data_IF_977972387976
#
_entry.id   IF_977972387976
#
_cell.length_a   1.000
_cell.length_b   1.000
_cell.length_c   1.000
_cell.angle_alpha   90.00
_cell.angle_beta   90.00
_cell.angle_gamma   90.00
#
_symmetry.space_group_name_H-M   'P 1'
#
loop_
_entity.id
_entity.type
_entity.pdbx_description
1 polymer ?
#
# COMPACT_ATOMS: atom_id res chain seq x y z
N UNK A 1 43.78 -35.92 -25.63
CA UNK A 1 43.09 -36.26 -24.09
C UNK A 1 43.49 -35.16 -23.10
N UNK A 2 44.70 -34.06 -22.79
CA UNK A 2 44.88 -33.41 -21.70
C UNK A 2 43.71 -32.03 -22.29
N UNK A 3 43.90 -32.03 -23.05
CA UNK A 3 42.20 -30.74 -23.83
C UNK A 3 41.28 -30.96 -22.98
N UNK A 4 40.48 -32.11 -23.05
CA UNK A 4 39.34 -32.78 -22.46
C UNK A 4 39.40 -33.37 -21.09
N UNK A 5 40.52 -33.37 -20.44
CA UNK A 5 40.51 -33.57 -18.81
C UNK A 5 40.44 -32.37 -18.48
N UNK A 6 41.47 -31.23 -18.78
CA UNK A 6 41.44 -29.82 -18.33
C UNK A 6 39.69 -29.25 -18.34
N UNK A 7 39.07 -29.50 -19.63
CA UNK A 7 37.69 -29.38 -19.78
C UNK A 7 36.81 -29.75 -18.76
N UNK A 8 37.05 -30.90 -18.23
CA UNK A 8 36.30 -31.37 -17.06
C UNK A 8 36.35 -30.87 -15.79
N UNK A 9 37.37 -30.98 -15.28
CA UNK A 9 38.09 -30.23 -14.30
C UNK A 9 37.64 -28.84 -13.74
N UNK A 10 37.68 -28.10 -15.03
CA UNK A 10 37.18 -26.56 -14.73
C UNK A 10 35.62 -27.03 -14.90
N UNK A 11 35.15 -27.88 -15.59
CA UNK A 11 33.29 -27.80 -15.32
C UNK A 11 32.94 -28.80 -13.89
N UNK A 12 33.91 -29.50 -13.05
CA UNK A 12 34.09 -30.06 -11.81
C UNK A 12 33.91 -28.88 -10.91
N UNK A 13 35.13 -27.87 -11.05
CA UNK A 13 35.08 -26.86 -10.23
C UNK A 13 34.63 -25.79 -10.15
N UNK A 14 33.59 -25.34 -11.41
CA UNK A 14 32.68 -24.40 -11.64
C UNK A 14 31.10 -25.00 -10.49
N UNK A 15 31.31 -26.38 -11.02
CA UNK A 15 29.80 -26.98 -10.30
C UNK A 15 30.18 -27.11 -8.99
N UNK A 16 31.04 -27.70 -8.02
CA UNK A 16 31.54 -27.27 -6.71
C UNK A 16 31.36 -26.02 -5.98
N UNK A 17 31.63 -25.01 -7.46
CA UNK A 17 31.51 -23.58 -6.44
C UNK A 17 29.90 -23.12 -6.59
N UNK A 18 29.45 -23.64 -8.20
CA UNK A 18 28.39 -23.31 -7.43
C UNK A 18 27.06 -23.56 -6.45
N UNK A 19 27.90 -25.34 -6.48
CA UNK A 19 26.86 -25.93 -4.68
C UNK A 19 27.54 -24.95 -4.11
N UNK A 20 28.79 -25.10 -3.67
CA UNK A 20 28.92 -24.27 -2.32
C UNK A 20 28.41 -22.93 -1.94
N UNK A 21 28.43 -22.41 -3.45
CA UNK A 21 27.62 -20.54 -2.61
C UNK A 21 26.30 -20.75 -2.96
N UNK A 22 25.14 -21.92 -3.31
CA UNK A 22 24.18 -22.23 -2.91
C UNK A 22 24.18 -22.74 -1.41
N UNK A 23 24.66 -23.14 -1.23
CA UNK A 23 24.77 -24.03 0.28
C UNK A 23 24.93 -23.24 1.42
N UNK A 24 25.80 -22.13 0.88
CA UNK A 24 26.04 -20.60 1.66
C UNK A 24 24.87 -20.04 2.11
N UNK A 25 24.72 -19.73 0.91
CA UNK A 25 23.78 -19.10 0.58
C UNK A 25 22.29 -19.36 1.12
N UNK A 26 21.45 -20.50 1.00
CA UNK A 26 20.96 -21.60 1.72
C UNK A 26 20.53 -21.26 3.54
N UNK A 27 21.94 -21.77 3.36
CA UNK A 27 22.49 -21.34 5.10
C UNK A 27 22.55 -20.13 5.75
N UNK A 28 22.43 -18.69 5.58
CA UNK A 28 22.44 -17.82 5.58
C UNK A 28 21.11 -17.25 5.05
N UNK A 29 20.50 -17.78 4.38
CA UNK A 29 19.04 -17.50 4.65
C UNK A 29 18.00 -18.35 5.53
N UNK A 30 18.14 -19.90 5.86
CA UNK A 30 17.87 -20.29 6.81
C UNK A 30 18.26 -19.68 8.21
N UNK A 31 18.97 -19.19 8.07
CA UNK A 31 19.44 -18.62 9.58
C UNK A 31 19.06 -16.92 9.44
N UNK A 32 18.29 -16.44 8.78
CA UNK A 32 17.35 -15.62 9.25
C UNK A 32 16.38 -15.97 9.77
N UNK A 33 15.91 -15.11 11.07
CA UNK A 33 14.68 -15.24 11.99
C UNK A 33 13.08 -15.29 11.18
N UNK A 34 13.53 -15.25 10.38
CA UNK A 34 12.41 -14.33 9.24
C UNK A 34 11.93 -15.95 8.59
N UNK A 35 12.95 -16.63 8.22
CA UNK A 35 11.89 -18.01 7.87
C UNK A 35 12.25 -18.87 8.72
N UNK A 36 12.12 -19.04 9.56
CA UNK A 36 12.40 -20.13 11.11
C UNK A 36 10.67 -20.26 11.03
N UNK A 37 9.98 -19.03 11.23
CA UNK A 37 8.55 -19.33 11.44
C UNK A 37 7.82 -19.66 10.19
N UNK A 38 7.99 -20.07 8.86
CA UNK A 38 8.03 -20.19 7.95
C UNK A 38 8.05 -21.43 7.43
N UNK A 39 7.36 -22.59 7.82
CA UNK A 39 7.20 -23.52 7.79
C UNK A 39 7.64 -24.52 6.01
N UNK A 40 7.05 -23.47 5.48
CA UNK A 40 6.95 -24.29 3.67
C UNK A 40 7.59 -23.01 3.21
N UNK A 41 9.42 -23.32 2.71
CA UNK A 41 10.70 -22.82 2.00
C UNK A 41 9.82 -22.58 0.51
N UNK A 42 9.07 -22.91 0.29
CA UNK A 42 8.47 -23.17 -1.26
C UNK A 42 7.91 -21.39 -2.12
N UNK A 43 7.86 -20.36 -1.05
CA UNK A 43 7.08 -19.12 -1.72
C UNK A 43 7.89 -18.28 -1.32
N UNK A 44 9.04 -18.07 -1.07
CA UNK A 44 10.54 -17.22 -0.66
C UNK A 44 10.51 -16.12 -2.41
N UNK A 45 10.38 -14.84 -2.77
CA UNK A 45 10.07 -14.55 -3.79
C UNK A 45 11.90 -13.68 -3.30
N UNK A 46 12.59 -13.76 -4.54
CA UNK A 46 13.91 -12.55 -4.65
C UNK A 46 13.47 -10.91 -3.89
N UNK A 47 12.47 -11.37 -4.10
CA UNK A 47 11.79 -9.88 -3.28
C UNK A 47 12.00 -9.50 -1.92
N UNK A 48 11.82 -10.82 -0.97
CA UNK A 48 11.63 -10.80 0.46
C UNK A 48 12.83 -10.82 0.40
N UNK A 49 14.10 -11.81 -0.17
CA UNK A 49 15.53 -11.68 0.03
C UNK A 49 16.04 -10.37 0.17
N UNK A 50 15.41 -9.58 -0.93
CA UNK A 50 15.96 -8.17 -1.13
C UNK A 50 15.75 -6.86 -0.02
N UNK A 51 14.75 -7.40 0.01
CA UNK A 51 13.70 -6.46 1.23
C UNK A 51 14.60 -6.62 2.93
N UNK A 52 14.29 -8.13 2.69
CA UNK A 52 15.55 -8.20 4.18
C UNK A 52 16.55 -7.93 4.29
N UNK A 53 17.28 -8.20 3.55
CA UNK A 53 18.64 -7.39 3.33
C UNK A 53 19.27 -5.98 3.29
N UNK A 54 17.98 -5.34 2.68
CA UNK A 54 18.00 -3.75 3.00
C UNK A 54 17.57 -3.05 4.54
N UNK A 55 16.87 -4.23 4.95
CA UNK A 55 16.25 -3.77 6.14
C UNK A 55 17.17 -3.98 7.16
N UNK A 56 18.43 -4.61 7.14
CA UNK A 56 19.22 -4.95 7.79
C UNK A 56 20.35 -3.99 7.69
N UNK A 57 20.43 -2.98 6.75
CA UNK A 57 21.34 -2.12 6.31
C UNK A 57 20.79 -0.81 6.41
N UNK A 58 19.53 -0.60 6.45
CA UNK A 58 19.01 0.31 6.70
C UNK A 58 18.90 0.87 8.24
N UNK A 59 19.74 2.70 8.32
CA UNK A 59 19.00 3.03 9.48
C UNK A 59 17.74 3.18 9.35
N UNK A 60 17.07 2.62 10.93
CA UNK A 60 15.85 3.22 10.94
C UNK A 60 14.91 5.09 11.20
N UNK A 61 14.46 5.31 10.01
CA UNK A 61 13.91 6.55 9.49
C UNK A 61 12.56 6.78 9.84
N UNK A 62 12.06 7.71 10.51
CA UNK A 62 10.88 8.26 10.48
C UNK A 62 10.29 9.17 8.80
N UNK A 63 9.22 8.62 8.38
CA UNK A 63 8.70 9.04 6.80
C UNK A 63 8.29 10.23 7.98
N UNK A 64 8.60 11.43 7.29
CA UNK A 64 7.82 13.31 7.52
C UNK A 64 7.15 13.42 6.34
N UNK A 65 6.59 12.83 5.61
CA UNK A 65 6.01 13.05 4.55
C UNK A 65 4.28 12.15 4.59
N UNK A 66 4.57 11.23 5.27
CA UNK A 66 3.08 10.37 5.59
C UNK A 66 2.91 9.96 6.91
N UNK A 67 2.22 10.90 7.32
CA UNK A 67 1.43 10.41 8.79
C UNK A 67 -0.27 9.39 8.52
N UNK A 68 -0.28 8.63 9.62
CA UNK A 68 -1.30 7.65 9.49
C UNK A 68 -2.50 8.17 10.81
N UNK A 69 -3.42 8.07 10.63
CA UNK A 69 -4.26 8.33 11.53
C UNK A 69 -5.46 7.37 12.02
N UNK A 70 -5.40 6.51 13.30
CA UNK A 70 -6.26 5.09 13.29
C UNK A 70 -7.17 5.72 13.71
N UNK A 71 -8.52 4.91 13.20
CA UNK A 71 -9.90 5.48 13.47
C UNK A 71 -10.84 4.31 13.40
N UNK A 72 -9.97 3.19 13.88
CA UNK A 72 -10.91 2.32 13.89
C UNK A 72 -12.43 1.90 14.86
N UNK A 73 -11.97 2.78 16.11
CA UNK A 73 -12.89 2.64 16.84
C UNK A 73 -13.61 4.07 16.92
N UNK A 74 -13.84 4.76 15.96
CA UNK A 74 -14.32 5.88 15.85
C UNK A 74 -15.64 6.06 15.36
N UNK A 75 -16.77 6.52 15.74
CA UNK A 75 -17.96 7.37 15.25
C UNK A 75 -17.98 7.75 14.08
N UNK A 76 -18.62 7.36 13.14
CA UNK A 76 -19.28 8.75 12.17
C UNK A 76 -18.46 10.17 12.81
N UNK A 77 -19.57 10.74 13.59
CA UNK A 77 -18.89 12.05 14.14
C UNK A 77 -17.95 12.18 14.70
N UNK A 78 -16.85 11.55 15.24
CA UNK A 78 -15.57 11.37 15.66
C UNK A 78 -14.81 11.39 14.70
N UNK A 79 -15.06 10.71 13.07
CA UNK A 79 -14.36 10.81 12.03
C UNK A 79 -14.40 11.84 11.25
N UNK A 80 -15.55 12.72 11.34
CA UNK A 80 -15.85 14.02 10.51
C UNK A 80 -14.81 15.18 11.30
N UNK A 81 -14.75 15.04 12.79
CA UNK A 81 -14.47 15.90 13.74
C UNK A 81 -12.53 15.73 12.91
N UNK A 82 -12.17 14.67 13.17
CA UNK A 82 -10.40 14.04 13.17
C UNK A 82 -10.78 14.03 11.38
N UNK A 83 -11.26 14.31 10.73
CA UNK A 83 -11.54 14.87 8.98
C UNK A 83 -11.07 16.75 8.78
N UNK A 84 -11.89 17.54 9.93
CA UNK A 84 -11.61 18.49 9.87
C UNK A 84 -10.62 18.64 10.77
N UNK A 85 -9.85 18.27 11.47
CA UNK A 85 -9.00 18.91 12.11
C UNK A 85 -7.59 18.33 11.07
N UNK A 86 -7.48 17.27 10.29
CA UNK A 86 -6.90 17.11 9.55
C UNK A 86 -6.71 18.29 8.16
N UNK A 87 -8.32 18.03 7.86
CA UNK A 87 -8.05 19.44 7.13
C UNK A 87 -7.48 20.91 7.27
N UNK A 88 -8.14 20.90 8.85
CA UNK A 88 -7.36 22.47 8.80
C UNK A 88 -5.78 22.68 9.00
N UNK A 89 -4.55 21.31 9.07
CA UNK A 89 -3.63 21.47 8.71
C UNK A 89 -3.07 21.41 7.32
N UNK A 90 -4.11 21.56 6.64
CA UNK A 90 -3.88 21.98 4.94
C UNK A 90 -2.92 20.82 4.21
N UNK A 91 -3.24 19.50 4.30
CA UNK A 91 -2.37 18.05 3.92
C UNK A 91 -2.23 18.46 2.41
N UNK A 92 -1.42 18.01 1.61
CA UNK A 92 -1.44 17.80 0.28
C UNK A 92 -2.58 16.59 -0.18
N UNK A 93 -2.57 15.61 0.58
CA UNK A 93 -3.82 14.77 0.23
C UNK A 93 -4.31 14.13 1.53
N UNK A 94 -5.63 13.80 1.13
CA UNK A 94 -6.00 13.11 2.65
C UNK A 94 -6.85 11.56 1.88
N UNK A 95 -5.93 10.49 2.34
CA UNK A 95 -6.69 9.21 1.67
C UNK A 95 -7.57 8.50 3.57
N UNK A 96 -9.03 8.42 2.86
CA UNK A 96 -9.80 7.61 3.44
C UNK A 96 -10.16 6.73 3.34
N UNK A 97 -9.12 5.61 3.70
CA UNK A 97 -9.77 3.92 3.55
C UNK A 97 -11.09 3.42 4.63
N UNK A 98 -11.78 3.83 3.82
CA UNK A 98 -13.15 3.21 4.91
C UNK A 98 -14.43 3.42 4.12
N UNK A 99 -14.93 1.91 4.33
CA UNK A 99 -16.41 1.97 3.50
C UNK A 99 -17.55 2.15 4.05
N UNK A 100 -18.45 3.29 4.37
CA UNK A 100 -19.38 3.27 5.32
C UNK A 100 -20.57 2.64 4.32
N UNK A 101 -20.79 1.28 5.03
CA UNK A 101 -22.11 0.57 4.04
C UNK A 101 -23.49 1.07 4.15
N UNK A 102 -23.62 1.41 5.58
CA UNK A 102 -24.98 1.85 5.87
C UNK A 102 -25.37 2.77 6.75
N UNK A 103 -26.33 3.39 6.29
CA UNK A 103 -26.81 4.95 6.88
C UNK A 103 -26.55 4.76 8.57
N UNK A 104 -26.37 5.72 9.08
CA UNK A 104 -26.32 6.19 10.37
C UNK A 104 -27.13 7.54 10.86
N UNK A 105 -27.11 7.74 12.08
CA UNK A 105 -27.83 9.07 12.54
C UNK A 105 -26.95 10.51 12.08
N UNK A 106 -25.74 9.74 12.26
CA UNK A 106 -24.34 11.14 12.01
C UNK A 106 -24.37 11.07 10.49
N UNK A 107 -24.78 10.70 9.76
CA UNK A 107 -24.19 10.68 8.44
C UNK A 107 -24.24 12.48 7.89
N UNK A 108 -25.15 13.23 8.19
CA UNK A 108 -25.08 14.24 7.71
C UNK A 108 -24.00 15.15 8.45
N UNK A 109 -23.14 15.31 9.46
CA UNK A 109 -22.17 15.61 9.78
C UNK A 109 -21.10 14.77 9.26
N UNK A 110 -20.97 13.58 8.59
CA UNK A 110 -19.80 12.82 8.11
C UNK A 110 -19.38 13.49 6.59
N UNK A 111 -21.34 13.65 6.10
CA UNK A 111 -21.19 13.98 5.01
C UNK A 111 -20.85 15.20 4.49
N UNK A 112 -21.11 15.90 5.67
CA UNK A 112 -20.94 18.08 5.34
C UNK A 112 -18.99 17.71 5.34
N UNK A 113 -18.25 16.91 6.17
CA UNK A 113 -16.89 17.26 6.93
C UNK A 113 -15.89 16.42 5.17
N UNK A 114 -16.58 15.02 5.21
CA UNK A 114 -16.18 14.72 3.58
C UNK A 114 -16.06 15.76 2.26
N UNK A 115 -17.56 16.51 2.48
CA UNK A 115 -17.77 17.24 1.31
C UNK A 115 -16.61 18.39 0.94
N UNK A 116 -16.55 18.95 2.87
CA UNK A 116 -15.18 20.00 2.89
C UNK A 116 -14.30 19.50 2.97
N UNK A 117 -13.68 18.50 2.79
CA UNK A 117 -12.38 17.98 2.85
C UNK A 117 -11.72 18.44 1.83
N UNK A 118 -10.19 19.50 1.81
CA UNK A 118 -9.82 19.10 0.40
C UNK A 118 -8.45 18.26 0.45
N UNK A 119 -8.62 17.88 -1.34
CA UNK A 119 -7.56 16.75 -1.95
C UNK A 119 -8.30 15.31 -1.36
N UNK A 120 -8.79 15.20 -0.90
CA UNK A 120 -9.97 13.74 0.00
C UNK A 120 -9.83 12.99 -1.68
N UNK A 121 -9.09 11.66 -1.20
CA UNK A 121 -9.24 10.58 -2.25
C UNK A 121 -9.97 9.23 -0.87
N UNK A 122 -11.06 9.05 -2.13
CA UNK A 122 -11.97 7.91 -1.19
C UNK A 122 -12.23 6.42 -1.84
N UNK A 123 -12.49 5.20 -0.75
CA UNK A 123 -11.42 4.31 -1.66
C UNK A 123 -13.01 3.55 -2.63
N UNK A 124 -12.14 2.90 -3.61
CA UNK A 124 -13.22 1.95 -4.17
C UNK A 124 -12.90 0.72 -4.25
N UNK A 125 -13.66 -0.08 -4.57
CA UNK A 125 -13.26 -1.54 -4.88
C UNK A 125 -14.14 -2.09 -5.87
N UNK A 126 -13.33 -3.07 -6.77
CA UNK A 126 -13.58 -3.55 -8.30
C UNK A 126 -13.65 -5.09 -7.85
N UNK A 127 -14.36 -5.95 -8.87
CA UNK A 127 -14.31 -7.23 -9.25
C UNK A 127 -13.93 -7.43 -10.57
N UNK A 128 -13.21 -8.27 -11.02
CA UNK A 128 -12.49 -8.54 -12.62
C UNK A 128 -14.05 -9.25 -12.98
N UNK A 129 -14.56 -8.76 -14.00
CA UNK A 129 -16.05 -9.70 -14.95
C UNK A 129 -15.68 -10.80 -15.55
N UNK A 130 -15.62 -11.75 -15.57
CA UNK A 130 -15.12 -12.42 -16.81
C UNK A 130 -15.77 -12.69 -18.30
N UNK A 131 -17.16 -12.09 -18.12
CA UNK A 131 -18.07 -11.89 -19.00
C UNK A 131 -17.84 -11.31 -20.26
N UNK A 132 -17.04 -9.69 -19.36
CA UNK A 132 -16.83 -8.99 -20.44
C UNK A 132 -15.40 -8.39 -20.59
N UNK A 133 -14.65 -9.03 -19.50
CA UNK A 133 -12.94 -9.12 -19.68
C UNK A 133 -12.94 -7.49 -18.58
N UNK A 134 -13.35 -7.00 -18.30
CA UNK A 134 -13.07 -5.62 -17.74
C UNK A 134 -13.36 -5.78 -15.96
N UNK A 135 -13.21 -4.85 -14.85
CA UNK A 135 -13.29 -4.55 -14.11
C UNK A 135 -15.01 -3.65 -13.56
N UNK A 136 -15.08 -4.28 -12.72
CA UNK A 136 -16.81 -3.73 -12.60
C UNK A 136 -16.43 -3.19 -10.75
N UNK A 137 -16.91 -2.52 -10.35
CA UNK A 137 -17.26 -1.84 -8.87
C UNK A 137 -17.70 -2.69 -8.62
N UNK A 138 -17.71 -3.41 -7.27
CA UNK A 138 -18.23 -4.28 -6.80
C UNK A 138 -18.68 -3.75 -5.02
N UNK A 139 -18.31 -2.79 -4.80
CA UNK A 139 -18.51 -2.15 -3.21
C UNK A 139 -18.38 -0.92 -3.23
N UNK A 140 -19.80 -0.24 -2.66
CA UNK A 140 -19.73 1.07 -2.91
C UNK A 140 -20.38 1.46 -1.59
N UNK A 141 -19.76 2.83 -1.01
CA UNK A 141 -20.42 3.62 0.33
C UNK A 141 -21.70 4.04 0.32
N UNK A 142 -22.56 4.31 1.04
CA UNK A 142 -24.07 4.93 1.06
C UNK A 142 -23.56 6.65 0.96
N UNK A 143 -22.52 7.02 0.90
CA UNK A 143 -22.08 8.22 0.19
C UNK A 143 -21.62 8.29 -1.22
N UNK A 144 -21.10 7.12 -1.88
CA UNK A 144 -20.95 7.14 -3.13
C UNK A 144 -21.92 8.38 -3.89
N UNK A 145 -22.82 7.87 -4.05
CA UNK A 145 -24.20 9.34 -4.75
C UNK A 145 -24.24 10.51 -4.59
N UNK A 146 -23.82 10.93 -3.37
CA UNK A 146 -24.07 12.12 -2.84
C UNK A 146 -22.64 12.96 -2.98
N UNK A 147 -21.55 11.91 -3.22
CA UNK A 147 -19.70 12.56 -3.80
C UNK A 147 -19.47 12.48 -4.81
N UNK A 148 -19.99 12.15 -5.93
CA UNK A 148 -19.78 12.40 -7.42
C UNK A 148 -18.66 13.16 -7.84
N UNK A 149 -18.07 13.88 -7.32
CA UNK A 149 -17.14 14.82 -7.39
C UNK A 149 -15.66 14.61 -6.90
N UNK A 150 -15.60 14.05 -5.85
CA UNK A 150 -14.70 13.28 -5.02
C UNK A 150 -13.81 12.58 -5.88
N UNK A 151 -12.68 12.74 -5.63
CA UNK A 151 -11.38 11.40 -6.49
C UNK A 151 -11.51 10.31 -5.56
N UNK A 152 -11.57 9.09 -6.57
CA UNK A 152 -11.29 8.02 -6.19
C UNK A 152 -10.74 7.33 -6.70
N UNK A 153 -9.98 6.17 -5.69
CA UNK A 153 -8.72 5.14 -5.89
C UNK A 153 -9.36 3.72 -5.27
N UNK A 154 -8.69 3.13 -6.06
CA UNK A 154 -9.29 1.42 -6.02
C UNK A 154 -8.14 0.20 -4.89
N UNK A 155 -8.72 0.39 -4.03
CA UNK A 155 -8.29 -0.29 -2.90
C UNK A 155 -7.74 -1.74 -3.24
N UNK A 156 -8.09 -2.10 -3.94
CA UNK A 156 -7.74 -3.83 -4.12
C UNK A 156 -6.30 -3.90 -4.07
N UNK A 157 -5.62 -5.03 -3.47
CA UNK A 157 -4.31 -5.66 -3.26
C UNK A 157 -4.54 -7.00 -3.68
N UNK A 158 -3.53 -7.58 -5.06
CA UNK A 158 -3.22 -8.65 -5.21
C UNK A 158 -2.59 -9.42 -3.72
N UNK A 159 -3.50 -10.17 -3.15
CA UNK A 159 -2.66 -11.07 -2.61
C UNK A 159 -2.34 -12.43 -2.75
N UNK A 160 -1.17 -13.32 -3.11
CA UNK A 160 -1.05 -14.83 -3.04
C UNK A 160 -2.44 -15.65 -2.25
N UNK A 161 -2.93 -16.33 -2.70
CA UNK A 161 -4.00 -16.97 -2.04
C UNK A 161 -3.29 -18.12 -0.53
N UNK A 162 -2.19 -18.30 -0.97
CA UNK A 162 -1.64 -19.62 0.05
C UNK A 162 -1.14 -18.54 1.12
N UNK A 163 -0.44 -17.84 0.90
CA UNK A 163 0.18 -16.48 2.65
C UNK A 163 -0.41 -14.97 2.34
N UNK A 164 -1.46 -14.51 1.28
CA UNK A 164 -2.01 -13.25 2.24
C UNK A 164 -0.29 -12.53 2.15
N UNK A 165 0.32 -12.63 1.31
CA UNK A 165 1.51 -11.68 1.18
C UNK A 165 0.92 -10.83 0.03
N UNK A 166 1.13 -9.59 -0.17
CA UNK A 166 1.36 -8.16 -0.85
C UNK A 166 2.34 -7.99 -1.34
N UNK A 167 2.86 -8.51 -2.80
CA UNK A 167 4.55 -8.38 -3.40
C UNK A 167 4.37 -7.09 -4.74
N UNK A 168 3.04 -6.70 -4.93
CA UNK A 168 2.33 -6.25 -6.36
C UNK A 168 1.81 -5.62 -6.22
N UNK A 169 1.20 -4.64 -6.95
CA UNK A 169 0.00 -3.89 -6.92
C UNK A 169 -0.23 -3.60 -8.53
N UNK A 170 -1.35 -3.16 -8.95
CA UNK A 170 -2.25 -3.19 -10.02
C UNK A 170 -1.85 -1.48 -9.86
N UNK A 171 -1.50 -0.99 -11.02
CA UNK A 171 -1.55 0.51 -11.27
C UNK A 171 -2.81 1.32 -11.39
N UNK A 172 -3.63 0.58 -12.41
CA UNK A 172 -4.55 1.22 -13.02
C UNK A 172 -5.53 -0.28 -13.60
N UNK A 173 -7.17 0.16 -13.47
CA UNK A 173 -7.63 -0.11 -13.66
C UNK A 173 -9.20 -0.19 -14.69
N UNK A 174 -9.18 -1.12 -16.00
CA UNK A 174 -10.33 -0.49 -16.92
C UNK A 174 -11.67 -0.92 -16.33
N UNK A 175 -12.74 0.08 -16.00
CA UNK A 175 -14.05 -0.33 -15.67
C UNK A 175 -14.38 -0.98 -17.16
N UNK A 176 -15.82 -1.67 -16.87
CA UNK A 176 -16.28 -1.26 -17.93
C UNK A 176 -17.42 -0.57 -18.33
N UNK A 177 -17.62 0.74 -17.78
CA UNK A 177 -18.22 1.43 -18.18
C UNK A 177 -17.51 2.80 -19.56
N UNK A 178 -16.35 2.11 -19.96
CA UNK A 178 -15.25 2.62 -20.68
C UNK A 178 -14.48 3.88 -19.54
N UNK A 179 -14.39 3.56 -18.47
CA UNK A 179 -13.46 4.74 -17.42
C UNK A 179 -12.75 4.14 -16.89
N UNK A 180 -11.37 4.25 -16.07
CA UNK A 180 -10.08 3.80 -16.14
C UNK A 180 -9.83 4.58 -14.52
N UNK A 181 -10.13 3.66 -13.42
CA UNK A 181 -9.53 3.91 -11.89
C UNK A 181 -8.35 3.74 -11.60
N UNK A 182 -7.42 4.67 -11.18
CA UNK A 182 -6.07 4.48 -11.05
C UNK A 182 -6.28 3.42 -9.16
N UNK A 183 -5.08 2.97 -8.84
CA UNK A 183 -4.76 2.45 -7.32
C UNK A 183 -4.70 3.31 -6.91
N UNK A 184 -5.46 3.11 -5.14
CA UNK A 184 -5.75 4.37 -4.55
C UNK A 184 -4.38 4.89 -3.95
N UNK A 185 -2.71 4.76 -3.77
CA UNK A 185 -2.11 4.79 -3.43
C UNK A 185 -1.67 5.88 -4.68
N UNK A 186 -1.44 5.13 -5.74
CA UNK A 186 -1.02 5.83 -7.13
C UNK A 186 -1.60 7.53 -7.31
N UNK A 187 -3.33 7.32 -6.68
CA UNK A 187 -3.89 8.62 -6.88
C UNK A 187 -3.64 9.06 -6.06
N UNK A 188 -3.61 9.10 -4.32
CA UNK A 188 -3.09 10.03 -3.91
C UNK A 188 -1.75 10.63 -3.81
N UNK A 189 -0.37 9.91 -4.60
CA UNK A 189 0.56 10.26 -4.97
C UNK A 189 0.33 11.50 -5.77
N UNK A 190 -0.76 11.30 -6.97
CA UNK A 190 -0.74 11.96 -7.70
C UNK A 190 -1.36 13.44 -7.38
N UNK A 191 -2.17 13.44 -5.88
CA UNK A 191 -2.79 14.58 -5.54
C UNK A 191 -1.61 15.53 -4.67
N UNK A 192 -0.53 14.27 -3.98
CA UNK A 192 -0.13 14.94 -3.31
C UNK A 192 1.17 14.76 -3.77
N UNK A 193 2.15 14.89 -5.06
CA UNK A 193 3.04 14.94 -5.36
C UNK A 193 2.83 14.82 -6.86
N UNK A 194 2.45 16.11 -7.70
CA UNK A 194 2.08 15.19 -9.15
C UNK A 194 3.61 14.81 -9.72
N UNK A 195 4.41 15.68 -9.53
CA UNK A 195 5.94 15.42 -9.86
C UNK A 195 6.29 14.07 -9.54
N UNK A 196 6.11 13.73 -8.93
CA UNK A 196 6.50 12.19 -8.65
C UNK A 196 5.95 11.23 -9.00
N UNK A 197 4.57 11.08 -9.12
CA UNK A 197 3.29 10.74 -10.13
C UNK A 197 3.93 10.68 -11.61
N UNK A 198 4.36 11.90 -12.04
CA UNK A 198 4.55 12.45 -13.28
C UNK A 198 6.16 10.97 -14.31
N UNK A 199 6.99 11.35 -12.83
CA UNK A 199 7.87 10.40 -13.40
C UNK A 199 7.82 9.00 -13.35
N UNK A 200 6.66 8.61 -12.39
CA UNK A 200 5.97 7.56 -11.83
C UNK A 200 5.12 7.06 -13.30
N UNK A 201 4.77 7.73 -13.75
CA UNK A 201 3.66 7.17 -14.78
C UNK A 201 4.35 7.15 -16.33
N UNK A 202 5.48 7.85 -16.53
CA UNK A 202 6.73 7.86 -17.70
C UNK A 202 6.66 6.15 -17.71
N UNK A 203 6.87 5.15 -16.63
CA UNK A 203 7.38 4.10 -16.97
C UNK A 203 6.33 2.89 -17.79
N UNK A 204 5.33 3.48 -17.12
CA UNK A 204 3.76 2.75 -18.45
C UNK A 204 3.61 1.17 -17.79
N UNK A 205 4.13 0.96 -16.50
CA UNK A 205 3.79 -0.38 -16.36
C UNK A 205 2.15 -0.74 -15.75
N UNK A 206 1.76 -1.76 -16.04
CA UNK A 206 0.38 -2.21 -15.82
C UNK A 206 0.86 -2.92 -14.04
N UNK A 207 1.62 -3.17 -14.00
CA UNK A 207 1.82 -3.50 -12.37
C UNK A 207 3.23 -3.53 -11.93
N UNK A 208 3.29 -2.96 -10.46
CA UNK A 208 4.27 -2.33 -10.04
C UNK A 208 5.07 -3.14 -8.91
N UNK A 209 6.07 -3.53 -8.55
CA UNK A 209 6.02 -4.14 -7.25
C UNK A 209 6.54 -3.80 -5.80
N UNK A 210 5.95 -4.16 -4.74
CA UNK A 210 6.25 -3.26 -3.72
C UNK A 210 7.55 -3.38 -3.09
N UNK A 211 8.12 -2.23 -3.08
CA UNK A 211 9.30 -2.08 -1.97
C UNK A 211 9.27 -1.97 -0.50
N UNK A 212 9.48 -2.64 0.15
CA UNK A 212 9.07 -2.47 1.98
C UNK A 212 10.43 -1.88 2.13
N UNK A 213 10.48 -0.46 2.58
CA UNK A 213 11.78 0.46 2.86
C UNK A 213 11.48 0.04 4.64
N UNK A 214 12.68 0.09 5.31
CA UNK A 214 12.80 0.57 6.53
C UNK A 214 12.46 1.64 6.97
N UNK A 215 11.03 2.42 6.77
CA UNK A 215 10.81 3.57 6.93
C UNK A 215 9.60 3.17 7.70
N UNK A 216 9.64 3.87 9.17
CA UNK A 216 8.12 3.74 10.13
C UNK A 216 8.02 5.23 9.74
N UNK A 217 6.11 5.00 10.12
CA UNK A 217 5.19 5.97 9.76
C UNK A 217 4.89 6.44 10.90
N UNK A 218 4.73 7.69 11.13
CA UNK A 218 4.55 8.74 12.46
C UNK A 218 2.89 8.01 12.21
N UNK A 219 2.73 7.65 13.39
CA UNK A 219 0.71 6.61 13.76
C UNK A 219 0.44 7.76 15.04
N UNK A 220 -0.83 8.21 14.72
CA UNK A 220 -1.41 8.77 15.45
C UNK A 220 -2.96 8.27 15.71
N UNK A 221 -3.72 8.36 16.91
CA UNK A 221 -4.98 7.71 17.20
C UNK A 221 -5.81 8.93 16.97
N UNK A 222 -7.24 8.67 16.85
CA UNK A 222 -8.19 9.87 16.61
C UNK A 222 -8.07 10.67 18.05
N UNK A 223 -7.61 9.96 19.23
CA UNK A 223 -7.56 10.91 20.22
C UNK A 223 -6.33 11.72 21.05
N UNK A 224 -5.46 11.30 19.78
CA UNK A 224 -4.55 12.30 19.97
C UNK A 224 -4.58 13.32 19.23
N UNK A 225 -5.37 13.12 18.03
CA UNK A 225 -5.65 14.30 17.09
C UNK A 225 -6.29 15.33 17.30
N UNK A 226 -7.54 14.60 18.33
CA UNK A 226 -8.50 15.72 19.13
C UNK A 226 -8.23 15.53 20.48
N UNK A 227 -8.40 16.89 20.98
CA UNK A 227 -9.09 16.62 22.66
C UNK A 227 -10.28 16.01 23.05
N UNK A 228 -10.43 16.20 24.56
CA UNK A 228 -11.44 15.58 24.91
C UNK A 228 -12.93 16.70 24.64
N UNK A 229 -12.74 18.09 24.14
CA UNK A 229 -13.98 18.80 23.46
C UNK A 229 -14.20 18.18 22.00
N UNK A 230 -12.93 17.64 21.52
CA UNK A 230 -13.27 17.58 19.61
C UNK A 230 -12.48 18.31 18.98
N UNK A 231 -11.81 19.56 19.65
CA UNK A 231 -10.92 20.23 19.07
C UNK A 231 -9.42 19.64 18.77
N UNK A 232 -8.68 19.94 17.63
CA UNK A 232 -7.25 19.86 16.95
C UNK A 232 -6.08 20.01 17.93
N UNK A 233 -5.51 18.99 18.79
CA UNK A 233 -4.35 18.87 19.40
C UNK A 233 -3.76 19.73 18.91
N UNK A 234 -2.34 20.05 20.00
CA UNK A 234 -0.82 20.60 19.34
C UNK A 234 -0.43 19.57 18.22
N UNK A 235 0.12 18.60 19.01
CA UNK A 235 0.11 17.15 18.17
C UNK A 235 -0.08 16.89 16.43
N UNK A 236 -1.55 17.61 16.13
CA UNK A 236 -2.02 17.47 15.03
C UNK A 236 -1.23 18.44 14.33
N UNK A 237 -0.62 19.74 15.01
CA UNK A 237 -0.08 21.17 14.21
C UNK A 237 1.16 20.69 13.70
N UNK A 238 1.76 20.09 14.18
CA UNK A 238 3.22 19.28 14.04
C UNK A 238 3.59 18.70 12.54
#
# INVERSE_FOLDING_TARGET
MQRHLNLLWQSLCVTLLAFALSYTLAYDISSLSVLSSVEETADVALSDIYNVVAERRAVSRVSDEVVLVGIDRCTRGEIAAVLEAVDWCEPKAVGLDVFFRHPTHEDATLLAALQNCRNLVLPTRVVYAEDCGQFVVSEESCFDALLPDKTRGVVNLATDHVYQMVREFKVTFPLSDGTTLDNFVVTLTRCAAPEVYGRFAERCNEQEIIRYPSIEFETLMAEEVLDAEGFPTPVAEE
#
